data_IF_030951697294
#
_entry.id   IF_030951697294
#
_cell.length_a   1.000
_cell.length_b   1.000
_cell.length_c   1.000
_cell.angle_alpha   90.00
_cell.angle_beta   90.00
_cell.angle_gamma   90.00
#
_symmetry.space_group_name_H-M   'P 1'
#
loop_
_entity.id
_entity.type
_entity.pdbx_description
1 polymer ?
#
# COMPACT_ATOMS: atom_id res chain seq x y z
N UNK A 1 -14.03 3.18 -11.47
CA UNK A 1 -12.50 2.98 -11.77
C UNK A 1 -11.57 4.24 -11.53
N UNK A 2 -10.68 4.39 -10.49
CA UNK A 2 -10.14 5.39 -10.74
C UNK A 2 -9.73 5.88 -11.85
N UNK A 3 -10.40 7.04 -11.84
CA UNK A 3 -9.88 7.89 -13.10
C UNK A 3 -8.33 8.30 -13.63
N UNK A 4 -8.01 8.65 -12.28
CA UNK A 4 -6.54 9.70 -12.54
C UNK A 4 -5.44 8.80 -11.47
N UNK A 5 -4.33 8.74 -12.25
CA UNK A 5 -3.23 8.15 -11.43
C UNK A 5 -2.42 8.35 -9.98
N UNK A 6 -3.49 10.10 -9.32
CA UNK A 6 -3.11 10.09 -8.56
C UNK A 6 -4.08 9.40 -7.42
N UNK A 7 -5.40 9.15 -7.95
CA UNK A 7 -6.43 8.27 -7.51
C UNK A 7 -6.02 7.49 -7.25
N UNK A 8 -5.74 6.61 -7.89
CA UNK A 8 -5.13 5.27 -8.04
C UNK A 8 -3.74 5.22 -6.75
N UNK A 9 -2.76 6.02 -7.34
CA UNK A 9 -1.71 6.30 -6.28
C UNK A 9 -2.12 6.19 -4.46
N UNK A 10 -2.90 7.09 -4.02
CA UNK A 10 -3.95 7.52 -2.92
C UNK A 10 -4.74 5.91 -2.45
N UNK A 11 -4.97 5.53 -3.51
CA UNK A 11 -5.87 4.04 -2.82
C UNK A 11 -4.76 2.93 -2.70
N UNK A 12 -3.82 2.88 -3.81
CA UNK A 12 -2.57 2.09 -3.49
C UNK A 12 -2.43 2.37 -2.39
N UNK A 13 -2.05 3.52 -1.84
CA UNK A 13 -1.07 3.64 -0.06
C UNK A 13 -2.31 3.33 0.81
N UNK A 14 -3.30 3.71 0.71
CA UNK A 14 -4.21 3.46 1.70
C UNK A 14 -4.82 2.30 1.79
N UNK A 15 -4.53 1.08 0.67
CA UNK A 15 -5.31 0.20 0.93
C UNK A 15 -3.98 -0.84 1.30
N UNK A 16 -2.74 -0.65 1.07
CA UNK A 16 -1.13 -1.21 1.66
C UNK A 16 -1.69 -0.70 3.30
N UNK A 17 -1.82 0.42 3.93
CA UNK A 17 -1.98 1.06 5.32
C UNK A 17 -2.91 0.22 5.87
N UNK A 18 -4.25 0.43 5.06
CA UNK A 18 -5.12 -0.72 5.93
C UNK A 18 -4.60 -2.33 5.92
N UNK A 19 -3.96 -2.68 4.86
CA UNK A 19 -3.55 -4.19 5.30
C UNK A 19 -2.60 -4.43 6.29
N UNK A 20 -1.49 -3.58 5.98
CA UNK A 20 -0.63 -3.15 7.30
C UNK A 20 -1.18 -3.17 8.64
N UNK A 21 -2.19 -2.37 8.83
CA UNK A 21 -2.80 -2.25 10.27
C UNK A 21 -3.32 -3.66 11.01
N UNK A 22 -4.22 -4.58 9.92
CA UNK A 22 -4.73 -5.54 10.26
C UNK A 22 -3.56 -6.40 10.04
N UNK A 23 -2.42 -6.50 9.40
CA UNK A 23 -1.58 -7.57 10.17
C UNK A 23 -0.98 -7.18 11.68
N UNK A 24 -0.55 -5.69 11.83
CA UNK A 24 -0.02 -5.03 12.64
C UNK A 24 -0.73 -5.05 14.36
N UNK A 25 -2.26 -5.44 14.18
CA UNK A 25 -3.45 -5.82 15.06
C UNK A 25 -3.41 -7.06 15.42
N UNK A 26 -2.59 -7.79 14.61
CA UNK A 26 -2.25 -9.67 15.66
C UNK A 26 -0.60 -9.86 15.99
N UNK A 27 0.18 -9.05 15.60
CA UNK A 27 1.36 -9.01 15.98
C UNK A 27 1.67 -8.03 16.96
N UNK A 28 1.69 -7.20 16.94
CA UNK A 28 1.90 -5.99 17.72
C UNK A 28 0.90 -5.25 18.72
N UNK A 29 1.55 -5.01 20.32
CA UNK A 29 0.54 -4.15 20.91
C UNK A 29 0.07 -3.23 20.21
N UNK A 30 -1.27 -3.03 21.44
CA UNK A 30 -2.09 -1.83 20.56
C UNK A 30 -1.92 -0.57 21.17
N UNK A 31 -0.41 -0.12 21.67
CA UNK A 31 -0.05 0.98 21.64
C UNK A 31 0.43 2.01 20.78
N UNK A 32 0.30 3.09 20.92
CA UNK A 32 0.49 4.63 19.94
C UNK A 32 1.83 4.50 19.58
N UNK A 33 2.70 4.17 20.42
CA UNK A 33 3.95 4.82 20.19
C UNK A 33 4.58 3.26 19.25
N UNK A 34 4.17 2.07 19.87
CA UNK A 34 4.73 0.69 19.05
C UNK A 34 3.87 1.04 17.66
N UNK A 35 2.80 1.49 17.24
CA UNK A 35 2.31 1.55 15.77
C UNK A 35 2.95 2.46 15.41
N UNK A 36 3.18 4.36 15.86
CA UNK A 36 3.84 4.58 14.98
C UNK A 36 5.26 4.00 14.51
N UNK A 37 6.24 3.57 15.00
CA UNK A 37 7.31 3.10 14.89
C UNK A 37 6.96 1.98 13.69
N UNK A 38 6.17 1.34 13.42
CA UNK A 38 5.48 0.47 12.49
C UNK A 38 5.11 1.40 11.08
N UNK A 39 5.10 2.84 11.48
CA UNK A 39 3.83 3.19 10.01
C UNK A 39 5.25 3.52 9.42
N UNK A 40 6.45 3.96 9.63
CA UNK A 40 7.38 4.50 9.00
C UNK A 40 7.81 3.60 8.26
N UNK A 41 8.25 2.15 8.66
CA UNK A 41 8.73 1.23 7.57
C UNK A 41 7.66 0.98 6.79
N UNK A 42 6.40 0.87 7.12
CA UNK A 42 5.49 0.57 5.97
C UNK A 42 5.35 1.37 4.87
N UNK A 43 5.78 2.57 4.84
CA UNK A 43 5.45 3.85 4.01
C UNK A 43 6.88 3.76 2.96
N UNK A 44 8.13 3.47 3.82
CA UNK A 44 9.11 3.44 2.92
C UNK A 44 9.30 2.36 1.90
N UNK A 45 8.63 1.44 1.97
CA UNK A 45 7.70 0.11 0.90
C UNK A 45 6.13 1.11 0.46
N UNK A 46 5.35 1.09 0.82
CA UNK A 46 4.16 1.81 0.44
C UNK A 46 4.38 2.84 -0.93
N UNK A 47 5.43 3.74 -0.82
CA UNK A 47 4.96 4.54 -1.31
C UNK A 47 5.91 3.81 -2.70
N UNK A 48 6.70 3.29 -2.78
CA UNK A 48 7.55 3.04 -3.93
C UNK A 48 6.27 2.10 -4.92
N UNK A 49 6.10 0.85 -4.20
CA UNK A 49 4.88 -0.11 -4.46
C UNK A 49 3.99 1.10 -5.47
N UNK A 50 3.07 1.80 -4.36
CA UNK A 50 1.78 2.59 -4.54
C UNK A 50 2.57 3.19 -6.35
N UNK A 51 3.52 3.74 -6.82
CA UNK A 51 4.03 5.11 -7.49
C UNK A 51 4.43 4.03 -8.60
N UNK A 52 5.04 2.78 -8.45
CA UNK A 52 5.45 2.10 -9.46
C UNK A 52 4.30 1.42 -10.19
N UNK A 53 2.78 1.48 -9.67
CA UNK A 53 1.76 0.61 -9.77
C UNK A 53 0.73 1.44 -10.33
N UNK A 54 0.81 2.82 -9.91
CA UNK A 54 0.14 3.91 -10.33
C UNK A 54 0.37 4.97 -11.20
N UNK A 55 2.10 5.00 -11.54
CA UNK A 55 2.62 5.66 -12.18
C UNK A 55 3.48 4.72 -13.38
N UNK A 56 4.05 3.91 -13.19
CA UNK A 56 4.97 3.19 -13.92
C UNK A 56 4.37 1.79 -14.58
N UNK A 57 2.91 2.03 -14.93
CA UNK A 57 2.23 1.05 -15.77
C UNK A 57 2.32 0.02 -15.09
N UNK A 58 2.61 -0.62 -13.69
CA UNK A 58 2.39 -1.90 -12.68
C UNK A 58 0.95 -2.21 -12.70
N UNK A 59 -0.20 -1.26 -12.21
CA UNK A 59 -1.42 -2.00 -12.95
C UNK A 59 -1.94 -3.19 -14.21
N UNK A 60 -1.19 -2.38 -14.89
CA UNK A 60 -1.44 -3.13 -16.66
C UNK A 60 -0.85 -4.64 -16.33
N UNK A 61 0.75 -4.50 -15.60
CA UNK A 61 1.50 -5.72 -15.84
C UNK A 61 1.30 -6.60 -14.65
N UNK A 62 0.09 -6.34 -13.57
CA UNK A 62 -0.37 -7.03 -13.10
C UNK A 62 -1.54 -7.86 -13.36
N UNK A 63 -2.81 -7.17 -14.31
CA UNK A 63 -3.67 -7.74 -14.92
C UNK A 63 -2.74 -8.95 -15.68
N UNK A 64 -1.91 -8.52 -16.98
CA UNK A 64 -1.35 -9.46 -17.27
C UNK A 64 -1.27 -10.59 -17.13
N UNK A 65 -0.41 -10.79 -15.70
CA UNK A 65 0.15 -11.47 -14.77
C UNK A 65 -1.22 -12.74 -14.37
N UNK A 66 -2.00 -11.76 -14.20
CA UNK A 66 -3.50 -12.59 -13.43
C UNK A 66 -4.37 -13.28 -14.07
N UNK A 67 -4.69 -12.49 -15.20
CA UNK A 67 -4.87 -13.41 -17.04
C UNK A 67 -4.35 -14.22 -17.55
N UNK A 68 -3.39 -15.11 -16.65
CA UNK A 68 -2.59 -15.73 -17.16
C UNK A 68 -2.70 -17.40 -16.75
#
# INVERSE_FOLDING_TARGET
MLESSFARFVATVLGVLFFAQLIDGLFIPPDPFTQLLFIGPVMIVALPVAYYLSYRGGYERLTTRVDR
#
